data_IF_023995445517
#
_entry.id   IF_023995445517
#
_cell.length_a   1.000
_cell.length_b   1.000
_cell.length_c   1.000
_cell.angle_alpha   90.00
_cell.angle_beta   90.00
_cell.angle_gamma   90.00
#
_symmetry.space_group_name_H-M   'P 1'
#
loop_
_entity.id
_entity.type
_entity.pdbx_description
1 polymer ?
#
# COMPACT_ATOMS: atom_id res chain seq x y z
N UNK A 1 28.19 23.14 -6.79
CA UNK A 1 27.32 22.56 -7.96
C UNK A 1 27.45 22.73 -9.08
N UNK A 2 27.06 21.96 -10.48
CA UNK A 2 27.15 21.77 -12.24
C UNK A 2 28.52 20.68 -12.54
N UNK A 3 29.70 20.40 -12.30
CA UNK A 3 30.69 19.36 -12.28
C UNK A 3 29.96 17.42 -12.30
N UNK A 4 29.85 17.58 -11.24
CA UNK A 4 29.22 16.40 -10.82
C UNK A 4 28.46 15.33 -11.87
N UNK A 5 26.96 16.25 -11.71
CA UNK A 5 26.07 15.72 -12.67
C UNK A 5 25.43 15.64 -13.75
N UNK A 6 26.77 16.07 -14.65
CA UNK A 6 27.04 16.31 -16.13
C UNK A 6 27.80 14.96 -16.46
N UNK A 7 28.59 15.11 -15.69
CA UNK A 7 29.60 13.92 -15.59
C UNK A 7 29.14 12.10 -15.24
N UNK A 8 28.43 12.47 -14.30
CA UNK A 8 27.72 11.47 -13.72
C UNK A 8 26.89 11.16 -15.38
N UNK A 9 25.86 11.56 -15.42
CA UNK A 9 24.75 11.19 -16.34
C UNK A 9 25.43 10.93 -17.89
N UNK A 10 26.96 11.16 -18.27
CA UNK A 10 27.54 11.16 -19.47
C UNK A 10 28.29 9.03 -19.08
N UNK A 11 28.84 9.52 -18.16
CA UNK A 11 28.81 7.97 -17.82
C UNK A 11 28.22 6.63 -17.49
N UNK A 12 27.17 7.19 -16.98
CA UNK A 12 25.94 6.28 -16.84
C UNK A 12 25.34 5.93 -18.35
N UNK A 13 25.22 6.89 -19.33
CA UNK A 13 24.71 6.65 -20.89
C UNK A 13 25.68 5.67 -21.06
N UNK A 14 27.26 6.10 -21.29
CA UNK A 14 28.03 4.93 -21.38
C UNK A 14 27.56 3.69 -20.97
N UNK A 15 28.02 3.52 -20.11
CA UNK A 15 27.69 1.35 -19.36
C UNK A 15 26.08 1.54 -19.99
N UNK A 16 25.30 1.50 -19.87
CA UNK A 16 23.87 1.78 -20.39
C UNK A 16 23.78 1.34 -21.75
N UNK A 17 24.60 2.39 -22.76
CA UNK A 17 24.66 1.55 -23.96
C UNK A 17 25.74 0.61 -24.52
N UNK A 18 26.63 0.43 -23.41
CA UNK A 18 27.26 -0.69 -23.44
C UNK A 18 26.29 -2.42 -23.21
N UNK A 19 26.35 -3.11 -24.37
CA UNK A 19 25.68 -4.21 -24.44
C UNK A 19 26.64 -5.37 -23.11
N UNK A 20 27.66 -5.25 -22.83
CA UNK A 20 28.78 -5.53 -21.93
C UNK A 20 28.54 -5.69 -20.61
N UNK A 21 27.66 -4.63 -20.22
CA UNK A 21 27.25 -4.02 -19.18
C UNK A 21 26.10 -5.03 -18.33
N UNK A 22 25.99 -5.54 -17.42
CA UNK A 22 25.37 -5.71 -16.74
C UNK A 22 24.57 -4.72 -15.61
N UNK A 23 23.59 -4.37 -16.60
CA UNK A 23 22.91 -2.91 -15.74
C UNK A 23 21.85 -3.90 -14.77
N UNK A 24 21.62 -4.82 -14.24
CA UNK A 24 20.92 -5.34 -12.95
C UNK A 24 21.78 -5.78 -12.12
N UNK A 25 22.82 -5.45 -12.26
CA UNK A 25 24.26 -6.14 -11.51
C UNK A 25 23.83 -5.68 -9.87
N UNK A 26 24.03 -6.78 -8.82
CA UNK A 26 23.77 -5.76 -7.44
C UNK A 26 24.86 -5.70 -6.52
N UNK A 27 25.13 -5.24 -5.94
CA UNK A 27 26.79 -4.78 -4.58
C UNK A 27 26.66 -4.83 -3.32
N UNK A 28 25.73 -4.25 -3.12
CA UNK A 28 25.35 -3.75 -1.72
C UNK A 28 24.97 -5.05 -0.49
N UNK A 29 23.84 -5.42 -1.10
CA UNK A 29 22.99 -6.55 -1.26
C UNK A 29 22.54 -6.95 -2.04
N UNK A 30 22.59 -8.46 -1.91
CA UNK A 30 22.62 -9.34 -3.20
C UNK A 30 21.79 -8.92 -4.27
N UNK A 31 20.24 -7.86 -3.67
CA UNK A 31 19.38 -7.94 -4.32
C UNK A 31 19.02 -6.57 -4.88
N UNK A 32 20.03 -5.32 -3.79
CA UNK A 32 19.94 -4.19 -4.24
C UNK A 32 20.75 -3.68 -5.63
N UNK A 33 19.94 -2.81 -6.61
CA UNK A 33 20.97 -2.26 -8.11
C UNK A 33 20.79 -1.01 -8.10
N UNK A 34 21.80 -0.49 -9.01
CA UNK A 34 21.81 0.90 -9.23
C UNK A 34 20.60 1.42 -9.66
N UNK A 35 19.55 1.10 -10.08
CA UNK A 35 18.03 1.75 -10.34
C UNK A 35 17.68 1.58 -8.96
N UNK A 36 18.11 1.05 -7.80
CA UNK A 36 17.38 0.90 -6.54
C UNK A 36 18.04 2.10 -5.68
N UNK A 37 19.23 2.43 -6.03
CA UNK A 37 19.86 3.56 -5.59
C UNK A 37 19.91 4.83 -5.88
N UNK A 38 19.53 5.08 -7.28
CA UNK A 38 19.00 6.36 -7.82
C UNK A 38 17.43 6.86 -7.91
N UNK A 39 16.35 5.70 -7.49
CA UNK A 39 15.32 5.65 -6.38
C UNK A 39 15.37 6.24 -5.14
N UNK A 40 15.86 5.74 -5.09
CA UNK A 40 16.28 6.06 -2.74
C UNK A 40 16.89 7.39 -2.97
N UNK A 41 17.57 7.77 -3.75
CA UNK A 41 18.13 9.20 -3.75
C UNK A 41 17.76 10.23 -4.47
N UNK A 42 16.15 9.62 -5.09
CA UNK A 42 15.81 10.94 -5.61
C UNK A 42 16.33 11.06 -7.27
N UNK A 43 17.25 10.68 -7.75
CA UNK A 43 18.08 11.16 -8.97
C UNK A 43 17.10 11.00 -9.70
N UNK A 44 16.02 11.94 -10.01
CA UNK A 44 14.74 11.69 -11.09
C UNK A 44 15.14 11.17 -12.81
N UNK A 45 16.68 12.17 -13.22
CA UNK A 45 17.43 12.11 -14.59
C UNK A 45 17.88 10.99 -14.55
N UNK A 46 18.34 10.09 -13.71
CA UNK A 46 19.52 8.98 -14.03
C UNK A 46 18.17 8.40 -13.66
N UNK A 47 17.36 7.93 -12.97
CA UNK A 47 15.91 7.49 -13.18
C UNK A 47 15.40 6.96 -14.98
N UNK A 48 15.52 8.13 -15.31
CA UNK A 48 15.05 8.55 -16.77
C UNK A 48 15.64 8.01 -17.39
N UNK A 49 16.69 7.91 -17.24
CA UNK A 49 18.17 7.13 -18.02
C UNK A 49 17.71 5.43 -18.30
N UNK A 50 18.04 5.11 -16.91
CA UNK A 50 17.43 3.59 -16.90
C UNK A 50 16.02 3.21 -17.24
N UNK A 51 15.25 3.90 -17.03
CA UNK A 51 13.82 3.90 -17.89
C UNK A 51 13.62 3.68 -19.50
N UNK A 52 14.80 4.17 -20.30
CA UNK A 52 15.14 4.23 -21.60
C UNK A 52 15.80 2.54 -22.05
N UNK A 53 16.40 2.45 -21.00
CA UNK A 53 17.54 0.70 -21.37
C UNK A 53 16.30 -0.58 -21.06
N UNK A 54 15.58 -0.74 -22.27
CA UNK A 54 14.77 -2.27 -22.37
C UNK A 54 15.42 -3.40 -21.50
N UNK A 55 16.92 -3.50 -20.80
CA UNK A 55 17.65 -4.22 -20.54
C UNK A 55 17.68 -3.78 -19.11
N UNK A 56 17.26 -3.03 -18.20
CA UNK A 56 17.23 -2.92 -17.12
C UNK A 56 15.58 -3.17 -16.47
N UNK A 57 16.11 -4.23 -15.95
CA UNK A 57 15.23 -4.66 -14.64
C UNK A 57 14.47 -3.79 -13.89
N UNK A 58 13.33 -3.42 -14.09
CA UNK A 58 12.49 -2.45 -13.04
C UNK A 58 11.60 -2.71 -12.73
N UNK A 59 11.36 -3.58 -11.84
CA UNK A 59 10.26 -4.57 -11.02
C UNK A 59 11.07 -5.79 -10.08
N UNK A 60 12.87 -5.65 -10.02
CA UNK A 60 13.35 -6.42 -9.16
C UNK A 60 13.47 -5.86 -7.57
N UNK A 61 12.91 -6.58 -7.08
CA UNK A 61 12.83 -6.45 -5.31
C UNK A 61 13.97 -6.58 -4.41
N UNK A 62 14.28 -5.22 -3.44
CA UNK A 62 15.10 -5.28 -2.74
C UNK A 62 14.78 -5.48 -0.95
N UNK A 63 15.88 -6.13 -0.68
CA UNK A 63 15.25 -5.93 0.49
C UNK A 63 15.13 -5.02 1.75
N UNK A 64 15.73 -4.00 0.99
CA UNK A 64 15.43 -2.81 1.60
C UNK A 64 13.93 -2.26 1.59
N UNK A 65 13.41 -2.79 1.55
CA UNK A 65 11.65 -2.25 2.28
C UNK A 65 10.83 -2.00 0.47
N UNK A 66 11.64 -2.42 -0.28
CA UNK A 66 10.93 -1.84 -1.85
C UNK A 66 10.83 -1.07 -2.22
N UNK A 67 11.98 -0.27 -2.47
CA UNK A 67 12.18 1.07 -2.81
C UNK A 67 11.44 1.23 -4.23
N UNK A 68 11.88 0.51 -4.80
CA UNK A 68 10.87 1.11 -6.27
C UNK A 68 9.43 0.92 -6.18
N UNK A 69 9.13 -0.04 -5.73
CA UNK A 69 7.50 -0.40 -5.29
C UNK A 69 7.04 1.03 -4.78
N UNK A 70 7.58 1.90 -3.55
CA UNK A 70 6.90 2.74 -3.20
C UNK A 70 7.32 4.39 -4.18
N UNK A 71 8.08 3.98 -5.27
CA UNK A 71 7.93 5.21 -6.08
C UNK A 71 7.09 5.43 -7.19
N UNK A 72 6.08 6.31 -6.70
CA UNK A 72 5.51 6.91 -8.23
C UNK A 72 5.92 7.29 -9.13
N UNK A 73 6.58 7.74 -9.23
CA UNK A 73 7.87 8.25 -10.47
C UNK A 73 7.86 6.75 -11.79
N UNK A 74 7.94 5.40 -11.17
CA UNK A 74 7.93 5.04 -12.55
C UNK A 74 6.43 4.02 -12.69
N UNK A 75 5.26 4.96 -12.21
CA UNK A 75 4.32 4.44 -12.73
C UNK A 75 3.35 4.42 -13.95
N UNK A 76 4.13 5.44 -14.66
CA UNK A 76 4.20 5.47 -15.95
C UNK A 76 5.09 5.03 -17.27
N UNK A 77 6.10 4.12 -16.80
CA UNK A 77 6.41 2.87 -17.82
C UNK A 77 5.86 1.70 -17.77
N UNK A 78 5.27 1.11 -18.67
CA UNK A 78 4.52 -0.26 -19.47
C UNK A 78 5.22 -1.27 -18.75
N UNK A 79 6.31 -1.09 -18.13
CA UNK A 79 7.30 -2.39 -17.70
C UNK A 79 6.98 -2.66 -16.43
N UNK A 80 6.21 -1.65 -15.99
CA UNK A 80 5.95 -1.43 -14.49
C UNK A 80 5.24 -2.47 -13.71
N UNK A 81 5.72 -3.43 -13.12
CA UNK A 81 4.34 -4.49 -12.52
C UNK A 81 3.93 -3.77 -11.34
N UNK A 82 2.88 -3.21 -10.96
CA UNK A 82 2.39 -2.61 -9.77
C UNK A 82 2.20 -3.60 -8.65
N UNK A 83 2.21 -4.79 -8.84
CA UNK A 83 1.85 -5.68 -7.85
C UNK A 83 2.66 -6.46 -7.78
N UNK A 84 4.24 -5.90 -7.59
CA UNK A 84 4.98 -6.88 -7.31
C UNK A 84 5.16 -6.90 -5.51
N UNK A 85 5.17 -7.95 -5.53
CA UNK A 85 5.35 -8.04 -3.46
C UNK A 85 7.28 -8.06 -3.41
N UNK A 86 7.09 -7.35 -1.90
CA UNK A 86 8.04 -7.53 -1.17
C UNK A 86 8.72 -8.48 -0.86
N UNK A 87 9.92 -9.06 -0.31
CA UNK A 87 9.95 -10.48 0.64
C UNK A 87 8.95 -11.04 1.56
N UNK A 88 8.77 -9.36 1.95
CA UNK A 88 7.61 -9.66 3.54
C UNK A 88 6.21 -10.11 2.95
N UNK A 89 6.29 -9.98 1.41
CA UNK A 89 4.63 -10.67 1.15
C UNK A 89 4.09 -9.25 0.62
N UNK A 90 4.30 -7.84 0.68
CA UNK A 90 3.95 -6.69 0.51
C UNK A 90 3.57 -5.96 -0.56
N UNK A 91 2.55 -5.45 -1.03
CA UNK A 91 2.30 -4.39 -2.22
C UNK A 91 2.82 -3.08 -1.98
N UNK A 92 3.17 -2.16 -2.90
CA UNK A 92 3.25 -1.02 -2.80
C UNK A 92 2.18 -0.33 -2.12
N UNK A 93 0.77 -0.92 -2.53
CA UNK A 93 -0.51 -0.07 -1.78
C UNK A 93 -0.16 -0.43 -0.28
N UNK A 94 -0.33 -1.16 0.59
CA UNK A 94 0.26 -1.67 1.50
C UNK A 94 1.27 -0.90 2.01
N UNK A 95 2.40 -0.90 1.65
CA UNK A 95 3.03 0.15 1.76
C UNK A 95 3.16 1.84 2.21
N UNK A 96 2.61 1.82 1.19
CA UNK A 96 1.76 3.24 1.20
C UNK A 96 0.73 3.88 2.12
N UNK A 97 0.45 2.89 2.46
CA UNK A 97 -0.66 2.96 3.71
C UNK A 97 0.07 3.35 4.47
N UNK A 98 0.76 2.01 5.31
CA UNK A 98 2.12 2.65 6.82
C UNK A 98 2.71 3.37 6.58
N UNK A 99 3.48 3.67 5.39
CA UNK A 99 4.05 4.94 5.13
C UNK A 99 3.24 5.95 5.26
N UNK A 100 1.91 6.27 5.59
CA UNK A 100 0.96 7.52 5.85
C UNK A 100 1.52 7.86 4.25
N UNK A 101 1.58 7.47 2.99
CA UNK A 101 1.39 8.59 2.06
C UNK A 101 0.01 8.09 0.88
N UNK A 102 -0.70 9.03 1.80
CA UNK A 102 -2.30 9.75 0.60
C UNK A 102 -2.11 9.50 -0.55
N UNK A 103 -0.98 10.66 -0.71
CA UNK A 103 -0.66 10.77 -2.77
C UNK A 103 -0.59 9.06 -3.24
N UNK A 104 0.45 8.40 -2.95
CA UNK A 104 0.76 7.01 -3.45
C UNK A 104 -0.29 6.47 -2.94
N UNK A 105 -0.99 5.96 -2.04
CA UNK A 105 -2.22 5.43 -2.03
C UNK A 105 -3.52 5.77 -3.16
N UNK A 106 -3.82 6.97 -3.55
CA UNK A 106 -4.18 7.97 -4.45
C UNK A 106 -3.97 7.25 -6.01
N UNK A 107 -3.02 7.42 -5.35
CA UNK A 107 -2.06 7.15 -7.50
C UNK A 107 -2.13 6.17 -7.88
N UNK A 108 -1.62 5.02 -7.14
CA UNK A 108 -1.92 3.06 -6.93
C UNK A 108 -3.18 2.70 -7.57
N UNK A 109 -4.09 3.47 -6.67
CA UNK A 109 -5.59 2.98 -6.54
C UNK A 109 -5.89 3.45 -8.47
N UNK A 110 -5.88 4.62 -8.74
CA UNK A 110 -5.72 4.99 -9.85
C UNK A 110 -5.47 4.28 -11.03
N UNK A 111 -4.44 3.15 -10.95
CA UNK A 111 -3.65 2.62 -11.47
C UNK A 111 -4.51 0.81 -12.34
N UNK A 112 -4.47 1.25 -13.47
CA UNK A 112 -5.44 0.24 -14.17
C UNK A 112 -5.34 -1.40 -13.93
N UNK A 113 -4.20 -1.49 -13.75
CA UNK A 113 -4.02 -2.85 -13.26
C UNK A 113 -3.37 -3.44 -12.01
N UNK A 114 -3.99 -2.38 -11.05
CA UNK A 114 -3.48 -2.50 -9.57
C UNK A 114 -4.50 -4.04 -9.17
N UNK A 115 -4.05 -4.43 -8.35
CA UNK A 115 -4.33 -5.87 -7.62
C UNK A 115 -4.86 -5.37 -6.31
N UNK A 116 -5.86 -4.75 -5.87
CA UNK A 116 -6.38 -4.14 -4.32
C UNK A 116 -5.73 -5.76 -3.38
N UNK A 117 -6.21 -6.49 -3.35
CA UNK A 117 -6.36 -7.96 -2.71
C UNK A 117 -5.59 -9.03 -2.81
N UNK A 118 -3.96 -8.41 -3.10
CA UNK A 118 -3.08 -8.97 -3.29
C UNK A 118 -2.22 -8.87 -1.99
N UNK A 119 -1.45 -10.08 -1.87
CA UNK A 119 0.02 -10.42 -0.56
C UNK A 119 -1.29 -11.49 0.37
N UNK A 120 -0.89 -11.11 1.98
CA UNK A 120 -1.04 -12.23 2.45
C UNK A 120 -1.90 -11.61 3.98
N UNK A 121 -2.21 -10.33 3.77
CA UNK A 121 -3.46 -9.73 4.50
C UNK A 121 -4.31 -8.68 3.87
N UNK A 122 -4.93 -8.43 4.13
CA UNK A 122 -6.04 -7.57 3.38
C UNK A 122 -5.25 -6.41 3.70
N UNK A 123 -6.00 -4.97 2.79
CA UNK A 123 -5.39 -3.79 2.88
C UNK A 123 -5.84 -3.00 4.07
N UNK A 124 -6.74 -3.24 4.73
CA UNK A 124 -7.71 -2.19 5.54
C UNK A 124 -7.20 -3.08 7.03
N UNK A 125 -6.96 -4.42 7.07
CA UNK A 125 -6.05 -5.04 7.95
C UNK A 125 -4.81 -4.89 8.54
N UNK A 126 -3.79 -4.55 7.25
CA UNK A 126 -2.59 -4.20 7.20
C UNK A 126 -2.51 -2.53 7.30
N UNK A 127 -3.53 -1.70 6.96
CA UNK A 127 -3.27 -0.09 7.29
C UNK A 127 -4.00 0.15 8.86
N UNK A 128 -4.87 -0.28 9.37
CA UNK A 128 -5.45 -0.17 10.18
C UNK A 128 -4.96 0.19 11.54
N UNK A 129 -3.42 -0.43 12.11
CA UNK A 129 -2.68 -0.08 12.98
C UNK A 129 -1.98 1.30 13.31
N UNK A 130 -1.17 1.30 11.70
CA UNK A 130 -0.26 2.09 11.48
C UNK A 130 -0.80 3.55 10.55
N UNK A 131 -1.98 3.37 9.71
CA UNK A 131 -2.54 4.63 9.11
C UNK A 131 -3.33 5.59 9.46
N UNK A 132 -3.01 6.92 9.09
CA UNK A 132 -4.03 8.14 9.59
C UNK A 132 -5.51 7.61 9.09
N UNK A 133 -6.36 8.81 9.60
CA UNK A 133 -7.41 8.33 9.31
C UNK A 133 -7.56 9.23 7.43
N UNK A 134 -6.67 9.91 6.89
CA UNK A 134 -6.73 10.43 5.83
C UNK A 134 -6.40 9.30 4.73
N UNK A 135 -5.46 8.22 5.24
CA UNK A 135 -5.33 7.18 4.12
C UNK A 135 -6.31 6.07 4.25
N UNK A 136 -7.28 6.27 5.51
CA UNK A 136 -8.08 5.30 5.77
C UNK A 136 -9.28 5.94 4.67
N UNK A 137 -9.99 6.92 5.03
CA UNK A 137 -10.88 7.36 4.23
C UNK A 137 -10.60 7.35 2.81
N UNK A 138 -9.18 7.82 2.30
CA UNK A 138 -8.59 6.85 1.11
C UNK A 138 -9.11 6.15 0.69
N UNK A 139 -8.86 4.78 1.15
CA UNK A 139 -8.80 3.50 1.06
C UNK A 139 -10.25 3.19 0.67
N UNK A 140 -11.27 3.46 1.79
CA UNK A 140 -12.85 3.35 2.02
C UNK A 140 -13.60 3.96 0.94
N UNK A 141 -12.85 4.98 0.08
CA UNK A 141 -13.54 5.47 -0.95
C UNK A 141 -13.91 4.75 -2.11
N UNK A 142 -12.39 3.90 -2.37
CA UNK A 142 -12.54 2.89 -3.40
C UNK A 142 -13.49 1.72 -3.09
N UNK A 143 -14.50 1.80 -4.29
CA UNK A 143 -15.32 0.56 -4.18
C UNK A 143 -14.88 -0.91 -4.30
N UNK A 144 -13.66 -0.89 -4.53
CA UNK A 144 -13.22 -2.30 -4.72
C UNK A 144 -12.67 -2.72 -3.86
N UNK A 145 -12.20 -2.48 -2.79
CA UNK A 145 -11.92 -2.58 -1.32
C UNK A 145 -13.19 -3.45 -0.70
N UNK A 146 -13.00 -4.56 -0.52
CA UNK A 146 -14.18 -5.52 0.69
C UNK A 146 -13.57 -5.03 1.76
N UNK A 147 -14.57 -4.84 2.50
CA UNK A 147 -14.48 -4.20 4.03
C UNK A 147 -14.47 -5.37 5.02
N UNK A 148 -15.30 -6.39 4.33
CA UNK A 148 -15.54 -7.83 5.16
C UNK A 148 -14.51 -8.88 5.15
N UNK A 149 -13.12 -8.51 4.43
CA UNK A 149 -12.52 -10.10 4.37
C UNK A 149 -11.98 -10.18 5.89
N UNK A 150 -11.40 -11.33 6.00
CA UNK A 150 -11.47 -11.73 7.40
C UNK A 150 -9.91 -12.25 7.46
N UNK A 151 -8.91 -11.87 8.85
CA UNK A 151 -7.32 -12.09 8.95
C UNK A 151 -7.93 -13.57 9.64
N UNK A 152 -6.43 -14.07 9.95
CA UNK A 152 -6.23 -15.30 10.52
C UNK A 152 -7.38 -15.86 12.11
N UNK A 153 -7.94 -14.68 12.46
CA UNK A 153 -8.18 -14.54 13.64
C UNK A 153 -9.95 -14.67 13.58
N UNK A 154 -10.61 -14.67 11.77
CA UNK A 154 -11.80 -14.32 11.54
C UNK A 154 -12.47 -13.05 11.45
N UNK A 155 -11.16 -12.13 12.23
CA UNK A 155 -12.34 -10.70 12.38
C UNK A 155 -12.03 -10.02 11.08
N UNK A 156 -12.80 -8.84 10.65
CA UNK A 156 -13.18 -8.19 10.02
C UNK A 156 -12.11 -6.62 9.97
N UNK A 157 -12.07 -5.79 9.34
CA UNK A 157 -11.91 -4.49 9.58
C UNK A 157 -12.13 -3.80 10.64
N UNK A 158 -13.51 -3.63 10.59
CA UNK A 158 -14.48 -3.29 11.69
C UNK A 158 -13.91 -3.94 13.09
N UNK A 159 -13.86 -5.01 13.12
CA UNK A 159 -13.68 -6.20 14.76
C UNK A 159 -12.20 -5.54 14.92
N UNK A 160 -10.59 -5.34 13.87
CA UNK A 160 -9.94 -4.77 14.46
C UNK A 160 -9.93 -3.41 14.67
N UNK A 161 -11.03 -2.54 14.09
CA UNK A 161 -10.99 -1.02 14.33
C UNK A 161 -11.64 -0.91 16.04
N UNK A 162 -13.04 -1.60 15.85
CA UNK A 162 -13.24 -1.97 17.47
C UNK A 162 -12.07 -2.41 18.68
N UNK A 163 -11.45 -3.23 17.99
CA UNK A 163 -9.66 -3.41 19.13
C UNK A 163 -9.38 -2.69 19.35
N UNK A 164 -8.81 -1.93 18.42
CA UNK A 164 -8.07 -0.55 18.60
C UNK A 164 -8.56 0.47 19.28
N UNK A 165 -9.99 1.24 19.47
CA UNK A 165 -10.89 1.83 19.51
C UNK A 165 -10.86 3.05 18.34
N UNK A 166 -10.62 3.18 17.33
CA UNK A 166 -10.46 3.86 16.54
C UNK A 166 -11.71 4.19 15.82
N UNK A 167 -12.49 5.03 16.84
CA UNK A 167 -13.80 5.96 16.46
C UNK A 167 -13.66 6.49 14.95
N UNK A 168 -12.72 7.28 14.65
CA UNK A 168 -12.56 7.92 13.21
C UNK A 168 -12.70 6.79 12.02
N UNK A 169 -12.10 5.67 12.42
CA UNK A 169 -12.01 4.38 11.13
C UNK A 169 -13.52 3.86 11.16
N UNK A 170 -14.23 3.28 12.46
CA UNK A 170 -15.44 2.47 12.89
C UNK A 170 -16.43 3.37 12.30
N UNK A 171 -16.27 5.04 12.10
CA UNK A 171 -17.44 6.10 11.69
C UNK A 171 -17.20 5.36 9.49
N UNK A 172 -16.21 5.47 9.32
CA UNK A 172 -15.81 5.46 7.75
C UNK A 172 -16.34 3.84 7.51
N UNK A 173 -16.12 3.36 8.18
CA UNK A 173 -16.86 1.46 7.73
C UNK A 173 -17.97 1.74 7.97
N UNK A 174 -18.82 1.72 8.79
CA UNK A 174 -20.36 1.93 9.26
C UNK A 174 -21.03 2.89 8.14
N UNK A 175 -20.45 3.97 7.14
CA UNK A 175 -20.95 4.74 6.26
C UNK A 175 -20.95 3.98 5.36
N UNK A 176 -20.31 2.64 4.73
CA UNK A 176 -20.05 2.26 3.58
C UNK A 176 -21.26 1.06 3.85
N UNK A 177 -22.14 1.07 3.02
CA UNK A 177 -23.66 0.03 2.85
C UNK A 177 -23.31 -1.24 2.85
N UNK A 178 -21.82 -2.12 2.40
CA UNK A 178 -21.79 -3.03 2.23
C UNK A 178 -20.62 -3.72 3.73
N UNK A 179 -20.75 -2.79 4.68
CA UNK A 179 -20.46 -3.57 6.34
C UNK A 179 -20.95 -4.56 6.97
N UNK A 180 -20.66 -5.17 6.70
CA UNK A 180 -21.43 -6.67 7.60
C UNK A 180 -20.71 -6.07 9.29
N UNK A 181 -21.92 -5.55 9.70
CA UNK A 181 -21.81 -4.97 11.20
C UNK A 181 -22.21 -6.17 12.24
N UNK A 182 -22.79 -7.43 12.19
CA UNK A 182 -23.24 -8.51 12.92
C UNK A 182 -22.29 -9.68 12.84
N UNK A 183 -21.51 -9.54 11.73
CA UNK A 183 -20.40 -10.90 11.68
C UNK A 183 -19.56 -10.86 13.15
N UNK A 184 -19.13 -12.20 13.10
CA UNK A 184 -18.73 -12.31 14.29
C UNK A 184 -17.27 -12.91 13.76
N UNK A 185 -16.54 -12.64 15.15
CA UNK A 185 -14.62 -12.90 14.52
C UNK A 185 -14.68 -14.38 15.40
N UNK A 186 -13.11 -15.28 15.11
CA UNK A 186 -13.04 -16.49 15.44
C UNK A 186 -13.55 -16.69 17.00
N UNK A 187 -14.09 -15.54 17.68
CA UNK A 187 -14.62 -15.75 19.26
C UNK A 187 -15.61 -15.75 19.52
N UNK A 188 -16.05 -15.20 18.32
CA UNK A 188 -17.64 -15.50 18.70
C UNK A 188 -18.46 -14.01 18.90
N UNK A 189 -17.42 -12.84 18.80
CA UNK A 189 -17.68 -11.94 19.22
C UNK A 189 -17.88 -10.65 18.02
N UNK A 190 -18.70 -9.81 18.15
CA UNK A 190 -18.94 -9.32 17.14
C UNK A 190 -18.38 -7.52 17.14
N UNK A 191 -17.93 -6.36 16.50
CA UNK A 191 -17.05 -5.24 16.89
C UNK A 191 -17.79 -4.78 17.40
N UNK A 192 -19.06 -4.78 17.97
CA UNK A 192 -19.18 -3.84 18.88
C UNK A 192 -19.68 -4.54 20.21
N UNK A 193 -19.24 -6.17 19.90
CA UNK A 193 -19.17 -6.71 20.98
C UNK A 193 -17.52 -6.77 21.95
N UNK A 194 -16.53 -6.73 20.92
CA UNK A 194 -15.64 -6.21 21.07
C UNK A 194 -15.15 -5.11 21.62
N UNK A 195 -15.79 -3.89 21.24
CA UNK A 195 -15.82 -2.78 21.57
C UNK A 195 -16.22 -2.17 22.77
N UNK A 196 -17.38 -3.07 23.93
CA UNK A 196 -17.43 -2.85 24.96
C UNK A 196 -17.26 -3.63 25.68
N UNK A 197 -15.99 -4.28 25.25
CA UNK A 197 -15.12 -5.06 26.40
C UNK A 197 -13.84 -4.31 26.70
N UNK A 198 -13.54 -3.85 25.85
CA UNK A 198 -12.03 -2.88 25.49
C UNK A 198 -12.84 -1.60 25.94
N UNK A 199 -13.57 -0.92 25.39
CA UNK A 199 -14.06 0.85 25.53
C UNK A 199 -15.35 0.89 25.23
N UNK A 200 -15.96 0.46 26.86
CA UNK A 200 -17.68 0.98 26.58
C UNK A 200 -18.16 1.83 26.12
N UNK A 201 -17.70 3.34 26.34
CA UNK A 201 -18.17 4.31 25.33
C UNK A 201 -18.39 4.25 24.63
N UNK A 202 -17.51 3.68 23.77
CA UNK A 202 -17.48 3.51 22.24
C UNK A 202 -18.63 2.61 21.55
N UNK A 203 -19.54 1.92 22.18
CA UNK A 203 -20.79 1.27 22.01
C UNK A 203 -21.95 2.29 20.95
N UNK A 204 -21.71 3.59 21.49
CA UNK A 204 -23.03 4.25 20.53
C UNK A 204 -22.52 4.42 19.22
N UNK A 205 -21.02 4.17 18.76
CA UNK A 205 -20.30 4.37 17.62
C UNK A 205 -21.66 3.54 16.84
N UNK A 206 -21.82 2.54 17.55
CA UNK A 206 -22.30 1.54 16.40
C UNK A 206 -23.79 1.14 16.47
N UNK A 207 -24.45 2.63 16.57
CA UNK A 207 -25.74 3.00 16.75
C UNK A 207 -26.69 3.51 15.22
N UNK A 208 -25.86 4.05 14.03
CA UNK A 208 -26.44 4.50 12.98
C UNK A 208 -27.05 4.16 12.15
N UNK A 209 -27.42 2.57 11.59
CA UNK A 209 -27.73 2.05 10.74
C UNK A 209 -29.23 1.56 10.90
N UNK A 210 -29.87 1.78 11.75
CA UNK A 210 -31.45 0.51 11.32
C UNK A 210 -32.56 1.29 12.11
N UNK A 211 -32.37 2.70 11.88
CA UNK A 211 -33.47 3.68 12.02
C UNK A 211 -34.11 3.76 10.58
N UNK A 212 -33.93 4.11 9.26
CA UNK A 212 -34.42 4.46 8.05
C UNK A 212 -35.11 3.20 7.26
N UNK A 213 -34.44 2.00 7.36
CA UNK A 213 -35.55 0.71 6.53
C UNK A 213 -36.64 0.47 7.23
N UNK A 214 -37.07 0.56 8.07
CA UNK A 214 -38.87 0.07 8.77
C UNK A 214 -39.92 0.85 8.72
N UNK A 215 -39.80 1.94 8.62
CA UNK A 215 -40.52 2.71 8.08
C UNK A 215 -41.29 2.84 6.92
N UNK A 216 -41.85 2.06 5.78
CA UNK A 216 -42.33 2.00 4.45
C UNK A 216 -43.35 0.84 3.96
#
# INVERSE_FOLDING_TARGET
MCATGVRARGGVRALLADPRTDVNRTWMFSDFTALHFAVWTGYDDIVRLFLKCPRVDVNRVDNIQGTILGTITLLGDKRIDVNVLTLGGETALCKSARSNNTFGVRLLLAHPRIQIHLGTQSILHFALPWATKAVMETLLEDKRIDVNLVDKEQRTALHLAAYLGRIDVIQLLLDRDDTDVEKLDGDGLSARGLALSNYPEFARCFTIKKIVENKG
#
